data_IF_592906215997
#
_entry.id   IF_592906215997
#
_cell.length_a   1.000
_cell.length_b   1.000
_cell.length_c   1.000
_cell.angle_alpha   90.00
_cell.angle_beta   90.00
_cell.angle_gamma   90.00
#
_symmetry.space_group_name_H-M   'P 1'
#
loop_
_entity.id
_entity.type
_entity.pdbx_description
1 polymer ?
#
# COMPACT_ATOMS: atom_id res chain seq x y z
N UNK A 1 10.81 -10.71 5.53
CA UNK A 1 9.89 -9.84 6.06
C UNK A 1 8.13 -9.87 6.07
N UNK A 2 7.44 -9.61 4.51
CA UNK A 2 6.36 -10.30 5.01
C UNK A 2 6.20 -11.10 5.27
N UNK A 3 6.87 -12.73 5.09
CA UNK A 3 6.70 -14.10 5.26
C UNK A 3 6.91 -14.13 6.67
N UNK A 4 7.36 -13.40 7.44
CA UNK A 4 7.75 -13.68 8.82
C UNK A 4 6.73 -14.01 9.52
N UNK A 5 6.79 -14.15 11.10
CA UNK A 5 5.59 -14.65 11.57
C UNK A 5 5.28 -13.62 12.63
N UNK A 6 5.76 -12.66 12.78
CA UNK A 6 5.50 -11.38 13.36
C UNK A 6 4.74 -10.53 12.84
N UNK A 7 4.87 -10.22 10.85
CA UNK A 7 3.92 -9.78 10.33
C UNK A 7 2.91 -10.51 9.54
N UNK A 8 2.14 -11.70 9.90
CA UNK A 8 1.42 -12.59 9.52
C UNK A 8 0.51 -11.97 9.47
N UNK A 9 0.04 -11.08 10.67
CA UNK A 9 -1.35 -10.50 10.69
C UNK A 9 -0.74 -8.97 10.50
N UNK A 10 0.24 -8.36 9.80
CA UNK A 10 0.49 -7.02 9.61
C UNK A 10 -0.83 -6.63 8.54
N UNK A 11 -1.46 -5.41 8.45
CA UNK A 11 -1.97 -5.11 7.50
C UNK A 11 -0.95 -4.23 6.24
N UNK A 12 -0.94 -4.36 5.18
CA UNK A 12 -0.11 -3.67 3.89
C UNK A 12 -0.74 -2.83 3.63
N UNK A 13 -0.06 -1.29 4.00
CA UNK A 13 -0.24 -0.22 2.86
C UNK A 13 1.03 -0.36 1.92
N UNK A 14 0.69 0.02 0.68
CA UNK A 14 1.66 0.41 -0.08
C UNK A 14 1.86 1.94 -0.72
N UNK A 15 2.47 2.91 0.05
CA UNK A 15 2.50 4.44 -1.11
C UNK A 15 3.56 3.49 -2.46
N UNK A 16 2.47 3.71 -3.08
CA UNK A 16 2.94 4.11 -4.65
C UNK A 16 3.79 5.32 -5.25
N UNK A 17 4.61 5.85 -4.50
CA UNK A 17 5.37 6.87 -4.33
C UNK A 17 6.08 7.23 -5.76
N UNK A 18 6.45 8.91 -5.66
CA UNK A 18 6.93 9.57 -6.99
C UNK A 18 6.15 9.82 -8.49
N UNK A 19 4.62 9.47 -8.04
CA UNK A 19 3.82 9.78 -9.04
C UNK A 19 4.14 10.79 -10.04
N UNK A 20 4.83 11.53 -9.68
CA UNK A 20 5.26 13.27 -9.98
C UNK A 20 6.16 13.06 -11.32
N UNK A 21 6.82 11.93 -11.22
CA UNK A 21 7.77 11.82 -12.07
C UNK A 21 6.95 10.76 -13.66
N UNK A 22 7.69 11.70 -14.69
CA UNK A 22 7.19 11.21 -16.21
C UNK A 22 7.70 9.79 -16.80
N UNK A 23 7.71 8.79 -15.92
CA UNK A 23 7.77 7.23 -15.46
C UNK A 23 7.48 6.97 -14.57
N UNK A 24 6.78 7.28 -13.65
CA UNK A 24 6.15 6.81 -12.43
C UNK A 24 5.64 5.54 -13.09
N UNK A 25 5.39 4.34 -12.64
CA UNK A 25 4.37 3.21 -12.58
C UNK A 25 3.65 3.33 -12.07
N UNK A 26 2.59 3.10 -13.04
CA UNK A 26 1.11 3.11 -12.64
C UNK A 26 0.55 1.92 -11.50
N UNK A 27 -0.30 2.35 -10.62
CA UNK A 27 -0.34 1.64 -9.66
C UNK A 27 -1.28 -0.16 -9.55
N UNK A 28 -2.18 0.20 -10.95
CA UNK A 28 -2.15 -1.05 -11.46
C UNK A 28 -1.08 -2.26 -11.98
N UNK A 29 0.03 -1.78 -12.51
CA UNK A 29 1.50 -2.47 -12.91
C UNK A 29 2.01 -2.34 -12.18
N UNK A 30 2.35 -1.30 -10.60
CA UNK A 30 3.05 -2.22 -9.58
C UNK A 30 2.06 -2.99 -8.44
N UNK A 31 1.21 -3.37 -8.96
CA UNK A 31 0.24 -4.10 -8.33
C UNK A 31 0.52 -5.18 -8.54
N UNK A 32 0.95 -5.63 -9.84
CA UNK A 32 0.84 -7.13 -10.79
C UNK A 32 2.80 -6.97 -9.94
N UNK A 33 3.08 -6.38 -10.46
CA UNK A 33 5.21 -6.88 -10.33
C UNK A 33 5.18 -7.20 -9.36
N UNK A 34 4.56 -6.48 -8.16
CA UNK A 34 4.77 -6.88 -6.25
C UNK A 34 3.99 -8.23 -6.26
N UNK A 35 2.94 -8.32 -6.93
CA UNK A 35 2.84 -9.83 -7.01
C UNK A 35 1.24 -9.88 -5.74
N UNK A 36 0.70 -8.58 -5.59
CA UNK A 36 -0.06 -8.09 -4.48
C UNK A 36 -1.05 -9.19 -4.59
N UNK A 37 -2.02 -9.39 -5.96
CA UNK A 37 -3.00 -10.42 -6.17
C UNK A 37 -2.73 -12.20 -5.16
N UNK A 38 -1.41 -12.03 -4.90
CA UNK A 38 -0.85 -13.95 -4.37
C UNK A 38 -1.09 -13.47 -2.98
N UNK A 39 -1.26 -12.59 -2.28
CA UNK A 39 -1.17 -12.29 -0.73
C UNK A 39 -2.75 -12.55 -0.19
N UNK A 40 -2.92 -13.96 -0.01
CA UNK A 40 -4.26 -14.43 0.38
C UNK A 40 -4.16 -14.22 1.87
N UNK A 41 -5.27 -13.96 2.27
CA UNK A 41 -5.24 -13.49 4.19
C UNK A 41 -5.03 -12.48 4.64
N UNK A 42 -4.82 -11.55 3.97
CA UNK A 42 -4.07 -10.27 4.11
C UNK A 42 -4.61 -8.84 3.99
N UNK A 43 -4.83 -7.99 4.64
CA UNK A 43 -5.54 -6.75 4.04
C UNK A 43 -4.66 -5.84 3.65
N UNK A 44 -4.74 -5.37 2.02
CA UNK A 44 -3.53 -4.30 1.49
C UNK A 44 -4.18 -3.53 0.81
N UNK A 45 -3.37 -2.82 0.63
CA UNK A 45 -3.92 -1.24 -0.36
C UNK A 45 -2.64 -0.78 -0.78
N UNK A 46 -3.23 -0.25 -1.99
CA UNK A 46 -2.07 0.38 -2.66
C UNK A 46 -2.34 2.00 -3.15
N UNK A 47 -1.85 2.93 -2.84
CA UNK A 47 -2.01 4.13 -3.01
C UNK A 47 -0.92 4.95 -3.77
N UNK A 48 -1.33 5.49 -4.79
CA UNK A 48 -0.47 6.83 -5.68
C UNK A 48 -0.30 7.50 -4.98
N UNK A 49 0.93 7.93 -4.75
CA UNK A 49 1.66 8.95 -3.83
C UNK A 49 2.49 9.77 -4.26
N UNK A 50 2.85 11.05 -3.88
CA UNK A 50 3.75 12.30 -4.48
C UNK A 50 4.27 13.25 -2.98
N UNK A 51 5.42 12.49 -2.40
CA UNK A 51 5.63 12.91 -1.01
C UNK A 51 6.42 14.29 -0.91
N UNK A 52 6.36 14.89 -1.96
CA UNK A 52 7.15 16.26 -1.95
C UNK A 52 6.21 17.23 -2.27
N UNK A 53 4.90 16.43 -2.68
CA UNK A 53 3.80 17.40 -2.76
C UNK A 53 2.65 17.21 -1.74
N UNK A 54 2.92 16.28 -0.97
CA UNK A 54 2.16 15.71 0.02
C UNK A 54 0.73 14.66 -0.09
N UNK A 55 0.64 14.84 -1.51
CA UNK A 55 -0.50 13.95 -2.19
C UNK A 55 -0.55 12.68 -1.99
N UNK A 56 -1.67 11.77 -1.59
CA UNK A 56 -1.77 10.53 -1.64
C UNK A 56 -1.68 9.92 -0.18
N UNK A 57 -1.15 10.65 0.74
CA UNK A 57 -0.67 10.61 1.91
C UNK A 57 -1.75 10.04 3.15
N UNK A 58 -2.53 11.32 3.11
CA UNK A 58 -3.99 11.25 4.14
C UNK A 58 -4.56 10.30 3.79
N UNK A 59 -4.75 10.10 1.94
CA UNK A 59 -5.72 8.93 1.84
C UNK A 59 -5.31 7.44 2.24
N UNK A 60 -4.05 7.26 1.78
CA UNK A 60 -3.71 5.80 2.58
C UNK A 60 -3.50 5.75 4.39
N UNK A 61 -2.99 6.70 4.61
CA UNK A 61 -3.20 6.37 5.85
C UNK A 61 -4.36 6.65 6.51
N UNK A 62 -5.48 7.28 5.94
CA UNK A 62 -6.71 7.28 6.44
C UNK A 62 -7.15 5.66 6.38
N UNK A 63 -6.98 5.11 5.14
CA UNK A 63 -7.32 3.73 4.58
C UNK A 63 -6.77 2.68 5.99
N UNK A 64 -5.38 2.92 6.14
CA UNK A 64 -4.77 2.00 6.95
C UNK A 64 -5.56 2.31 8.49
N UNK A 65 -5.50 3.51 9.40
CA UNK A 65 -6.30 3.39 10.32
C UNK A 65 -7.52 2.94 10.37
N UNK A 66 -8.50 3.04 9.15
CA UNK A 66 -9.84 2.26 9.66
C UNK A 66 -9.44 0.73 9.14
N UNK A 67 -8.87 0.32 8.51
CA UNK A 67 -7.89 -1.14 8.74
C UNK A 67 -7.66 -1.77 10.06
N UNK A 68 -6.69 -0.76 10.90
CA UNK A 68 -6.22 -1.41 11.89
C UNK A 68 -7.60 -0.83 12.83
N UNK A 69 -8.86 -0.38 13.13
CA UNK A 69 -9.69 0.15 13.83
C UNK A 69 -10.44 -1.19 13.43
N UNK A 70 -10.52 -1.72 12.99
CA UNK A 70 -11.66 -2.69 12.76
C UNK A 70 -10.95 -4.36 12.42
N UNK A 71 -9.67 -4.11 13.44
CA UNK A 71 -9.34 -5.07 14.25
C UNK A 71 -9.74 -5.24 15.58
N UNK A 72 -10.08 -6.42 16.05
CA UNK A 72 -10.12 -6.98 17.17
C UNK A 72 -9.30 -7.05 18.41
#
# INVERSE_FOLDING_TARGET
MLAEDEMRDAVLLVLANKQDLPKAMPVHELTDRLGLHALRGRQWFVQDTCAVQGSGLYEGLDWLTDQLSKRP
#
